data_IF_170552953529
#
_entry.id   IF_170552953529
#
_cell.length_a   1.000
_cell.length_b   1.000
_cell.length_c   1.000
_cell.angle_alpha   90.00
_cell.angle_beta   90.00
_cell.angle_gamma   90.00
#
_symmetry.space_group_name_H-M   'P 1'
#
loop_
_entity.id
_entity.type
_entity.pdbx_description
1 polymer ?
#
# COMPACT_ATOMS: atom_id res chain seq x y z
N UNK A 1 -8.70 0.46 -5.68
CA UNK A 1 -7.59 -0.92 -4.94
C UNK A 1 -8.56 -2.20 -5.21
N UNK A 2 -10.07 -2.16 -5.53
CA UNK A 2 -10.25 -3.88 -5.91
C UNK A 2 -10.67 -3.74 -7.51
N UNK A 3 -10.46 -2.92 -7.91
CA UNK A 3 -10.31 -2.36 -9.80
C UNK A 3 -8.75 -3.40 -10.26
N UNK A 4 -8.16 -2.37 -9.29
CA UNK A 4 -6.30 -2.63 -9.54
C UNK A 4 -5.92 -4.03 -9.35
N UNK A 5 -6.78 -5.01 -7.89
CA UNK A 5 -6.34 -5.77 -7.10
C UNK A 5 -7.04 -7.23 -8.89
N UNK A 6 -8.37 -6.76 -9.52
CA UNK A 6 -8.86 -7.91 -10.22
C UNK A 6 -8.77 -7.89 -12.07
N UNK A 7 -7.59 -6.56 -12.45
CA UNK A 7 -6.75 -6.43 -13.72
C UNK A 7 -5.29 -7.18 -12.71
N UNK A 8 -4.64 -7.31 -11.62
CA UNK A 8 -3.29 -7.95 -11.81
C UNK A 8 -3.93 -9.84 -11.79
N UNK A 9 -4.88 -9.76 -10.79
CA UNK A 9 -5.34 -11.22 -10.71
C UNK A 9 -5.95 -11.90 -12.50
N UNK A 10 -6.31 -11.04 -13.14
CA UNK A 10 -6.33 -11.02 -15.20
C UNK A 10 -5.16 -11.46 -15.30
N UNK A 11 -4.03 -10.39 -15.35
CA UNK A 11 -2.79 -10.82 -15.65
C UNK A 11 -1.96 -11.96 -15.17
N UNK A 12 -2.29 -12.68 -14.10
CA UNK A 12 -2.20 -14.33 -13.52
C UNK A 12 -1.06 -13.74 -12.23
N UNK A 13 -1.44 -12.54 -11.52
CA UNK A 13 -0.71 -12.44 -10.29
C UNK A 13 -1.58 -12.94 -9.55
N UNK A 14 -0.97 -13.39 -8.21
CA UNK A 14 -1.49 -13.81 -7.11
C UNK A 14 -1.81 -12.77 -6.11
N UNK A 15 -2.65 -11.43 -5.72
CA UNK A 15 -2.48 -10.61 -5.11
C UNK A 15 -3.53 -10.62 -3.26
N UNK A 16 -2.70 -9.70 -2.43
CA UNK A 16 -2.52 -10.15 -1.42
C UNK A 16 -3.25 -8.22 -1.45
N UNK A 17 -4.47 -8.05 -0.78
CA UNK A 17 -5.04 -6.81 -0.25
C UNK A 17 -5.11 -6.70 1.45
N UNK A 18 -4.90 -4.94 1.36
CA UNK A 18 -4.97 -4.90 2.96
C UNK A 18 -6.64 -5.72 3.37
N UNK A 19 -6.10 -6.31 4.83
CA UNK A 19 -7.10 -7.04 5.95
C UNK A 19 -8.43 -6.41 5.75
N UNK A 20 -8.39 -4.62 5.93
CA UNK A 20 -9.32 -3.91 6.66
C UNK A 20 -10.09 -3.70 4.81
N UNK A 21 -9.74 -4.03 3.98
CA UNK A 21 -10.49 -3.51 2.84
C UNK A 21 -11.93 -5.03 2.65
N UNK A 22 -11.67 -5.84 3.07
CA UNK A 22 -12.36 -7.04 3.44
C UNK A 22 -13.77 -6.45 4.71
N UNK A 23 -13.07 -6.44 5.39
CA UNK A 23 -13.40 -5.71 6.84
C UNK A 23 -14.75 -4.40 6.62
N UNK A 24 -13.88 -3.71 5.82
CA UNK A 24 -14.93 -2.78 5.90
C UNK A 24 -16.16 -3.32 4.51
N UNK A 25 -15.91 -4.09 3.73
CA UNK A 25 -16.93 -4.51 2.39
C UNK A 25 -18.09 -5.73 3.02
N UNK A 26 -17.91 -6.36 3.93
CA UNK A 26 -18.54 -7.41 4.32
C UNK A 26 -18.51 -7.64 5.44
N UNK A 27 -17.94 -6.90 6.43
CA UNK A 27 -18.63 -6.82 8.50
C UNK A 27 -18.15 -5.68 8.89
N UNK A 28 -18.93 -4.58 8.19
CA UNK A 28 -19.49 -3.22 8.58
C UNK A 28 -18.04 -2.26 9.40
N UNK A 29 -17.42 -2.45 9.02
CA UNK A 29 -16.34 -2.22 9.99
C UNK A 29 -15.94 -0.57 9.25
N UNK A 30 -16.05 0.48 10.23
CA UNK A 30 -16.09 1.70 9.69
C UNK A 30 -14.63 2.53 10.58
N UNK A 31 -13.66 2.75 9.62
CA UNK A 31 -12.71 3.03 9.94
C UNK A 31 -12.73 4.51 11.05
N UNK A 32 -12.09 4.21 11.93
CA UNK A 32 -12.34 5.53 12.82
C UNK A 32 -11.37 6.76 12.32
N UNK A 33 -12.38 7.88 13.15
CA UNK A 33 -11.56 9.18 12.57
C UNK A 33 -10.67 9.69 13.75
N UNK A 34 -10.66 8.85 14.96
CA UNK A 34 -9.67 9.54 16.07
C UNK A 34 -8.28 8.76 16.21
N UNK A 35 -7.72 9.54 16.61
CA UNK A 35 -6.47 8.86 16.82
C UNK A 35 -6.91 7.38 17.87
N UNK A 36 -7.58 7.80 19.13
CA UNK A 36 -7.53 6.80 19.94
C UNK A 36 -8.47 5.81 19.14
N UNK A 37 -9.40 5.93 18.29
CA UNK A 37 -10.59 5.11 17.95
C UNK A 37 -9.52 4.24 16.55
N UNK A 38 -8.37 4.56 15.89
CA UNK A 38 -7.50 3.65 15.45
C UNK A 38 -6.24 2.75 16.34
N UNK A 39 -6.06 3.60 16.83
CA UNK A 39 -5.07 2.60 18.23
C UNK A 39 -6.13 1.37 18.10
N UNK A 40 -7.53 1.72 18.89
CA UNK A 40 -8.38 0.39 19.32
C UNK A 40 -8.22 -0.66 18.54
N UNK A 41 -8.86 -0.59 17.31
CA UNK A 41 -9.03 -0.94 16.30
C UNK A 41 -7.58 -1.40 15.55
N UNK A 42 -6.40 -0.49 15.51
CA UNK A 42 -5.44 -1.61 15.48
C UNK A 42 -4.68 -2.79 16.56
N UNK A 43 -5.33 -2.12 17.55
CA UNK A 43 -5.23 -3.46 18.78
C UNK A 43 -5.60 -4.73 18.64
N UNK A 44 -7.17 -4.91 17.60
CA UNK A 44 -8.08 -5.49 17.52
C UNK A 44 -7.81 -6.47 16.93
N UNK A 45 -7.23 -5.95 15.21
CA UNK A 45 -7.09 -6.46 14.04
C UNK A 45 -5.49 -6.32 13.75
N UNK A 46 -4.91 -5.96 14.28
CA UNK A 46 -2.94 -5.73 14.39
C UNK A 46 -2.91 -5.96 12.16
N UNK A 47 -3.46 -4.49 11.94
CA UNK A 47 -3.72 -4.25 10.61
C UNK A 47 -2.04 -3.97 10.30
N UNK A 48 -1.09 -3.03 11.13
CA UNK A 48 0.40 -3.28 10.89
C UNK A 48 1.31 -4.89 10.14
N UNK A 49 1.19 -5.14 11.20
CA UNK A 49 1.78 -6.81 11.41
C UNK A 49 1.51 -7.54 10.00
N UNK A 50 0.06 -7.39 9.76
CA UNK A 50 -0.59 -8.12 8.75
C UNK A 50 -0.20 -7.63 7.25
N UNK A 51 -0.18 -6.06 7.34
CA UNK A 51 0.48 -5.88 6.18
C UNK A 51 2.07 -6.32 5.93
N UNK A 52 2.88 -6.73 7.27
CA UNK A 52 4.01 -6.95 7.10
C UNK A 52 4.27 -8.11 6.90
N UNK A 53 3.40 -9.05 7.46
CA UNK A 53 3.68 -10.09 7.02
C UNK A 53 3.18 -10.83 5.29
N UNK A 54 2.21 -10.01 4.62
CA UNK A 54 1.86 -10.10 3.34
C UNK A 54 3.10 -9.71 2.62
N UNK A 55 3.61 -8.25 3.05
CA UNK A 55 4.86 -7.91 2.46
C UNK A 55 6.14 -8.98 2.38
N UNK A 56 6.44 -9.47 3.69
CA UNK A 56 7.37 -10.77 3.63
C UNK A 56 7.10 -12.15 2.74
N UNK A 57 5.84 -12.51 2.47
CA UNK A 57 5.40 -13.46 1.80
C UNK A 57 5.36 -13.08 0.01
N UNK A 58 5.34 -12.18 -0.39
CA UNK A 58 5.25 -11.81 -1.48
C UNK A 58 6.50 -11.43 -2.12
N UNK A 59 6.68 -11.85 -3.46
CA UNK A 59 7.79 -11.44 -4.36
C UNK A 59 7.81 -9.31 -4.19
N UNK A 60 7.08 -9.02 -4.83
CA UNK A 60 6.93 -7.40 -4.72
C UNK A 60 5.78 -6.52 -3.86
N UNK A 61 5.88 -5.22 -3.71
CA UNK A 61 4.55 -4.61 -3.61
C UNK A 61 4.40 -3.76 -4.51
N UNK A 62 3.13 -3.34 -4.93
CA UNK A 62 2.59 -1.78 -5.46
C UNK A 62 1.51 -1.07 -4.42
N UNK A 63 2.02 0.09 -4.89
CA UNK A 63 1.35 0.99 -4.10
C UNK A 63 0.38 1.73 -5.08
N UNK A 64 -0.48 1.83 -4.78
CA UNK A 64 -1.63 2.76 -5.40
C UNK A 64 -1.87 3.93 -5.18
N UNK A 65 -0.62 4.69 -5.38
CA UNK A 65 -0.51 6.12 -5.06
C UNK A 65 -1.85 7.39 -5.60
N UNK A 66 -2.74 7.05 -5.76
CA UNK A 66 -3.43 7.85 -5.59
C UNK A 66 -3.57 9.76 -5.29
N UNK A 67 -4.23 10.36 -5.65
CA UNK A 67 -4.11 12.12 -5.39
C UNK A 67 -5.26 11.71 -4.20
N UNK A 68 -4.58 12.86 -3.15
CA UNK A 68 -5.57 12.47 -1.43
C UNK A 68 -4.38 13.61 -0.82
N UNK A 69 -5.44 14.41 -0.05
CA UNK A 69 -4.98 15.39 1.08
C UNK A 69 -4.72 16.72 0.19
N UNK A 70 -4.96 16.87 -1.31
CA UNK A 70 -4.45 17.81 -1.96
C UNK A 70 -3.02 18.12 -2.71
N UNK A 71 -2.28 16.47 -2.14
CA UNK A 71 -1.37 16.14 -2.70
C UNK A 71 -1.27 15.21 -3.97
N UNK A 72 -0.70 15.37 -4.99
CA UNK A 72 -0.49 14.66 -6.25
C UNK A 72 0.29 13.18 -6.07
N UNK A 73 -0.27 12.19 -6.08
CA UNK A 73 0.67 10.88 -6.73
C UNK A 73 0.94 10.47 -4.69
N UNK A 74 -0.25 10.81 -4.13
CA UNK A 74 0.35 10.91 -2.13
C UNK A 74 0.98 9.26 -1.83
N UNK A 75 1.68 9.56 -1.03
CA UNK A 75 2.05 8.59 -0.17
C UNK A 75 2.12 8.71 1.63
N UNK A 76 0.89 8.02 2.23
CA UNK A 76 1.11 8.36 3.72
C UNK A 76 1.94 7.34 4.54
N UNK A 77 1.91 8.15 5.93
CA UNK A 77 2.52 7.36 6.59
C UNK A 77 2.83 5.82 7.01
N UNK A 78 1.53 5.58 7.14
CA UNK A 78 1.33 3.79 6.59
C UNK A 78 2.55 2.83 5.23
N UNK A 79 2.00 3.61 4.51
CA UNK A 79 2.66 3.20 3.19
C UNK A 79 4.01 3.10 3.26
N UNK A 80 4.39 4.73 3.37
CA UNK A 80 5.86 4.86 3.51
C UNK A 80 6.41 3.81 4.16
N UNK A 81 6.06 3.96 5.41
CA UNK A 81 6.34 2.25 6.37
C UNK A 81 6.61 1.20 5.91
N UNK A 82 5.73 0.75 5.08
CA UNK A 82 4.89 -0.84 4.20
C UNK A 82 6.60 -0.52 3.12
N UNK A 83 6.60 0.37 2.51
CA UNK A 83 7.91 0.61 1.34
C UNK A 83 9.11 0.23 1.99
N UNK A 84 8.89 1.28 3.18
CA UNK A 84 10.81 0.44 3.97
C UNK A 84 11.03 -0.51 4.24
N UNK A 85 10.17 -1.41 4.70
CA UNK A 85 10.03 -3.11 4.88
C UNK A 85 10.04 -3.34 3.79
N UNK A 86 9.61 -3.15 2.77
CA UNK A 86 9.45 -4.46 1.46
C UNK A 86 11.47 -4.19 1.03
N UNK A 87 11.95 -2.73 1.20
CA UNK A 87 13.69 -1.99 0.73
C UNK A 87 13.88 -3.23 1.31
N UNK A 88 13.87 -2.84 2.29
CA UNK A 88 14.76 -4.28 3.63
C UNK A 88 14.49 -5.62 3.46
N UNK A 89 13.20 -6.10 3.36
CA UNK A 89 13.26 -7.66 2.77
C UNK A 89 13.65 -7.45 1.10
N UNK A 90 14.32 -6.24 0.55
CA UNK A 90 14.57 -6.83 -0.98
C UNK A 90 13.63 -7.00 -1.76
N UNK A 91 12.75 -6.73 -1.65
CA UNK A 91 11.17 -6.77 -2.36
C UNK A 91 11.46 -5.79 -3.53
N UNK A 92 10.72 -6.34 -4.52
CA UNK A 92 10.59 -5.08 -5.65
C UNK A 92 9.32 -4.23 -5.26
N UNK A 93 9.68 -2.70 -5.21
CA UNK A 93 8.91 -2.08 -5.42
C UNK A 93 8.00 -1.19 -6.41
N UNK A 94 6.82 -1.43 -6.66
CA UNK A 94 6.11 -0.63 -7.76
C UNK A 94 5.25 0.56 -7.11
N UNK A 95 5.02 1.97 -7.70
CA UNK A 95 4.33 2.40 -7.60
C UNK A 95 3.61 3.18 -9.01
N UNK A 96 2.16 2.86 -8.59
CA UNK A 96 1.18 3.25 -9.74
C UNK A 96 1.68 4.25 -10.45
N UNK A 97 2.20 5.60 -9.72
CA UNK A 97 2.38 7.01 -10.13
C UNK A 97 3.18 7.64 -10.00
N UNK A 98 4.54 8.66 -10.29
CA UNK A 98 5.43 8.82 -9.80
C UNK A 98 5.44 9.12 -8.19
N UNK A 99 6.71 9.14 -8.24
CA UNK A 99 7.17 9.62 -6.79
C UNK A 99 6.79 10.94 -6.84
N UNK A 100 5.95 11.08 -5.26
CA UNK A 100 4.98 12.83 -5.05
C UNK A 100 6.07 12.92 -4.35
N UNK A 101 6.14 14.82 -4.26
CA UNK A 101 6.58 15.68 -3.67
C UNK A 101 6.34 15.74 -2.44
N UNK A 102 7.42 15.20 -1.34
CA UNK A 102 6.54 15.00 0.26
C UNK A 102 7.91 15.33 1.04
N UNK A 103 8.05 15.75 2.55
CA UNK A 103 8.57 15.95 3.11
C UNK A 103 9.82 14.51 3.52
N UNK A 104 9.78 13.43 2.95
CA UNK A 104 10.84 12.66 2.84
C UNK A 104 10.77 11.37 1.48
N UNK A 105 10.67 12.89 -0.02
CA UNK A 105 10.82 12.71 -1.21
C UNK A 105 12.23 11.33 -1.25
N UNK A 106 13.27 12.24 -0.52
CA UNK A 106 14.59 12.08 -0.63
C UNK A 106 14.42 10.54 -0.33
N UNK A 107 13.72 9.90 0.49
CA UNK A 107 13.78 8.45 0.90
C UNK A 107 13.13 7.80 -0.15
N UNK A 108 12.07 8.05 -0.27
CA UNK A 108 10.89 7.53 -1.51
C UNK A 108 11.88 6.97 -2.39
N UNK A 109 13.02 8.20 -3.25
CA UNK A 109 13.80 7.85 -4.43
C UNK A 109 14.85 6.91 -4.33
N UNK A 110 15.59 6.88 -2.84
CA UNK A 110 16.27 6.29 -2.06
C UNK A 110 16.22 4.32 -2.64
N UNK A 111 14.28 4.09 -1.97
CA UNK A 111 13.94 3.12 -2.20
C UNK A 111 14.17 2.36 -3.76
N UNK A 112 14.23 3.19 -5.06
CA UNK A 112 14.34 2.92 -6.49
C UNK A 112 13.43 1.81 -6.44
N UNK A 113 11.80 2.86 -6.53
CA UNK A 113 10.78 2.23 -7.12
C UNK A 113 10.57 2.34 -8.35
N UNK A 114 10.02 1.36 -9.25
CA UNK A 114 9.28 0.62 -10.25
C UNK A 114 8.47 2.15 -11.00
N UNK A 115 8.69 2.98 -11.30
CA UNK A 115 7.07 3.70 -11.65
C UNK A 115 6.59 3.02 -13.15
N UNK A 116 5.36 2.85 -12.70
CA UNK A 116 4.09 2.08 -14.03
C UNK A 116 3.43 3.24 -14.65
N UNK A 117 3.36 4.62 -14.14
CA UNK A 117 2.76 5.56 -14.76
C UNK A 117 1.53 5.03 -15.49
N UNK A 118 0.64 4.34 -14.17
CA UNK A 118 -0.55 4.14 -14.37
C UNK A 118 -1.20 2.76 -15.26
N UNK A 119 0.20 2.21 -15.98
CA UNK A 119 0.09 1.00 -17.03
C UNK A 119 0.36 -0.64 -16.23
N UNK A 120 -0.72 -1.16 -15.51
CA UNK A 120 -0.24 -2.52 -14.76
C UNK A 120 -0.04 -3.53 -15.86
N UNK A 121 0.17 -3.68 -16.79
CA UNK A 121 0.69 -4.70 -17.62
C UNK A 121 2.37 -4.46 -17.96
N UNK A 122 3.22 -3.73 -17.31
CA UNK A 122 4.15 -3.87 -16.98
C UNK A 122 5.06 -4.38 -15.71
N UNK A 123 4.05 -5.49 -15.06
CA UNK A 123 4.14 -6.05 -13.77
C UNK A 123 4.92 -7.18 -14.24
#
# INVERSE_FOLDING_TARGET
MRQVEKELKKLGHRVYVPKSLDLIENHGFKKPLTVKGRLAAEAEHNFLGEHFDKIKTSDAVLVVNHDKKGIKDYIGGNTFLEMGVAFYLKKKIFLLYPVPKMDYELELHAMRPVILNGDLSRL
#
